data_IF_782211154209
#
_entry.id   IF_782211154209
#
_cell.length_a   1.000
_cell.length_b   1.000
_cell.length_c   1.000
_cell.angle_alpha   90.00
_cell.angle_beta   90.00
_cell.angle_gamma   90.00
#
_symmetry.space_group_name_H-M   'P 1'
#
loop_
_entity.id
_entity.type
_entity.pdbx_description
1 polymer ?
#
# COMPACT_ATOMS: atom_id res chain seq x y z
N UNK A 1 27.46 21.79 7.00
CA UNK A 1 27.36 21.31 5.61
C UNK A 1 26.45 20.65 5.28
N UNK A 2 25.48 21.00 4.06
CA UNK A 2 24.56 20.62 3.84
C UNK A 2 24.51 19.04 3.59
N UNK A 3 23.64 18.34 3.78
CA UNK A 3 23.90 17.39 2.92
C UNK A 3 23.21 16.89 1.86
N UNK A 4 24.35 16.20 1.01
CA UNK A 4 23.95 16.37 -0.67
C UNK A 4 23.38 15.58 -1.10
N UNK A 5 22.62 14.03 -0.36
CA UNK A 5 22.18 12.88 -1.13
C UNK A 5 21.48 12.26 0.10
N UNK A 6 19.71 12.35 -0.24
CA UNK A 6 18.79 11.62 0.78
C UNK A 6 18.55 10.26 -0.27
N UNK A 7 19.26 8.73 0.03
CA UNK A 7 19.20 8.22 -0.85
C UNK A 7 17.87 7.32 0.00
N UNK A 8 16.77 7.24 -0.38
CA UNK A 8 15.53 7.01 -0.31
C UNK A 8 15.70 5.15 -0.71
N UNK A 9 14.87 4.24 0.32
CA UNK A 9 14.98 2.98 -0.32
C UNK A 9 13.57 3.05 -1.41
N UNK A 10 14.30 1.63 -2.16
CA UNK A 10 13.40 2.06 -3.89
C UNK A 10 11.93 1.30 -3.27
N UNK A 11 12.10 0.95 -1.90
CA UNK A 11 10.42 0.32 -1.58
C UNK A 11 10.43 0.74 -0.04
N UNK A 12 9.32 1.14 0.13
CA UNK A 12 9.27 1.90 1.95
C UNK A 12 8.03 0.93 2.30
N UNK A 13 7.91 0.14 3.47
CA UNK A 13 6.59 -0.56 3.85
C UNK A 13 6.00 1.02 4.57
N UNK A 14 4.53 0.83 4.32
CA UNK A 14 3.39 1.85 4.73
C UNK A 14 2.04 0.89 4.97
N UNK A 15 1.94 1.65 6.85
CA UNK A 15 0.36 0.96 6.51
C UNK A 15 -1.13 1.45 6.27
N UNK A 16 -1.92 0.68 5.64
CA UNK A 16 -2.68 1.21 5.19
C UNK A 16 -3.70 1.88 5.78
N UNK A 17 -4.51 3.03 6.26
CA UNK A 17 -5.06 3.70 7.13
C UNK A 17 -6.65 3.30 6.83
N UNK A 18 -6.76 3.47 5.50
CA UNK A 18 -8.28 3.40 5.09
C UNK A 18 -8.21 2.92 4.05
N UNK A 19 -9.59 1.88 3.94
CA UNK A 19 -9.49 1.10 2.72
C UNK A 19 -11.55 0.74 2.23
N UNK A 20 -11.74 0.57 1.03
CA UNK A 20 -13.40 -0.06 1.05
C UNK A 20 -13.11 -1.22 1.84
N UNK A 21 -14.22 -1.70 3.13
CA UNK A 21 -14.17 -2.91 3.31
C UNK A 21 -14.74 -3.68 2.17
N UNK A 22 -14.60 -5.20 2.44
CA UNK A 22 -14.95 -6.22 1.74
C UNK A 22 -16.52 -6.52 1.62
N UNK A 23 -17.06 -5.74 0.39
CA UNK A 23 -18.49 -6.16 0.12
C UNK A 23 -18.66 -7.68 0.11
N UNK A 24 -19.04 -8.76 0.94
CA UNK A 24 -19.55 -10.14 1.32
C UNK A 24 -20.10 -10.44 0.31
N UNK A 25 -20.95 -9.81 -0.77
CA UNK A 25 -21.57 -10.36 -1.60
C UNK A 25 -21.57 -9.70 -3.03
N UNK A 26 -20.86 -8.85 -3.56
CA UNK A 26 -20.21 -8.52 -4.51
C UNK A 26 -19.14 -9.77 -4.96
N UNK A 27 -19.59 -10.72 -5.74
CA UNK A 27 -18.39 -11.76 -6.48
C UNK A 27 -17.41 -11.11 -6.62
N UNK A 28 -16.15 -12.29 -6.42
CA UNK A 28 -14.97 -12.55 -6.32
C UNK A 28 -14.00 -11.73 -7.09
N UNK A 29 -14.65 -10.01 -7.88
CA UNK A 29 -13.99 -9.58 -9.14
C UNK A 29 -12.42 -8.89 -8.24
N UNK A 30 -11.23 -9.51 -8.82
CA UNK A 30 -9.86 -9.43 -8.50
C UNK A 30 -9.76 -8.00 -8.89
N UNK A 31 -10.73 -7.28 -9.24
CA UNK A 31 -10.04 -5.91 -9.23
C UNK A 31 -9.32 -4.97 -8.32
N UNK A 32 -8.55 -4.17 -8.51
CA UNK A 32 -7.72 -4.05 -7.74
C UNK A 32 -8.76 -2.75 -7.06
N UNK A 33 -8.72 -2.53 -5.48
CA UNK A 33 -9.60 -1.51 -4.52
C UNK A 33 -8.38 -0.52 -4.03
N UNK A 34 -9.19 0.66 -3.89
CA UNK A 34 -8.17 2.23 -3.39
C UNK A 34 -7.60 1.83 -2.18
N UNK A 35 -6.61 1.92 -1.74
CA UNK A 35 -6.17 1.83 -0.08
C UNK A 35 -5.42 3.08 -0.28
N UNK A 36 -5.32 3.79 1.37
CA UNK A 36 -4.65 5.05 1.59
C UNK A 36 -3.69 4.42 2.45
N UNK A 37 -2.54 4.90 2.12
CA UNK A 37 -1.69 4.69 2.77
C UNK A 37 -1.55 5.76 4.27
N UNK A 38 -0.74 5.89 5.53
CA UNK A 38 -0.35 6.70 6.39
C UNK A 38 0.59 7.76 6.09
N UNK A 39 0.55 7.75 4.32
CA UNK A 39 1.60 9.40 4.13
C UNK A 39 -0.03 10.29 3.56
N UNK A 40 -1.22 9.43 2.99
CA UNK A 40 -2.18 10.21 2.46
C UNK A 40 -1.94 9.93 1.35
N UNK A 41 -1.11 8.84 0.50
CA UNK A 41 -1.02 8.44 -0.83
C UNK A 41 -2.59 7.12 -0.84
N UNK A 42 -3.21 7.08 -2.46
CA UNK A 42 -4.10 6.24 -2.84
C UNK A 42 -3.00 5.45 -3.90
N UNK A 43 -2.98 4.07 -3.20
CA UNK A 43 -2.30 3.04 -4.36
C UNK A 43 -3.84 1.62 -4.27
N UNK A 44 -3.68 1.27 -5.83
CA UNK A 44 -4.66 0.19 -5.80
C UNK A 44 -3.59 -1.13 -5.16
N UNK A 45 -4.42 -1.44 -4.44
CA UNK A 45 -4.49 -3.01 -3.73
C UNK A 45 -5.34 -3.97 -4.24
N UNK A 46 -4.72 -4.95 -4.03
CA UNK A 46 -5.43 -6.38 -4.14
C UNK A 46 -7.09 -6.40 -3.13
N UNK A 47 -7.76 -7.13 -3.30
CA UNK A 47 -8.81 -7.23 -2.96
C UNK A 47 -8.72 -7.41 -0.93
N UNK A 48 -7.79 -8.23 -0.79
CA UNK A 48 -7.41 -9.00 0.18
C UNK A 48 -7.15 -8.39 1.42
N UNK A 49 -6.69 -6.87 1.54
CA UNK A 49 -5.49 -6.18 1.91
C UNK A 49 -6.73 -5.71 2.66
N UNK A 50 -6.27 -4.91 4.47
CA UNK A 50 -6.90 -4.37 5.19
C UNK A 50 -7.08 -3.11 5.81
N UNK A 51 -7.52 -2.59 6.38
CA UNK A 51 -6.92 -1.66 7.11
C UNK A 51 -6.01 -1.90 7.94
N UNK A 52 -4.78 -1.50 8.75
CA UNK A 52 -3.99 -1.55 9.72
C UNK A 52 -2.87 -3.21 8.78
N UNK A 53 -3.00 -3.40 7.71
CA UNK A 53 -2.22 -4.24 7.04
C UNK A 53 -0.87 -3.57 6.42
N UNK A 54 0.12 -3.87 6.24
CA UNK A 54 1.34 -3.24 6.12
C UNK A 54 1.76 -3.62 4.47
N UNK A 55 1.74 -3.04 3.60
CA UNK A 55 2.05 -2.99 2.28
C UNK A 55 3.26 -2.40 1.97
N UNK A 56 4.54 -3.13 1.06
CA UNK A 56 5.36 -2.51 0.52
C UNK A 56 5.34 -1.36 -0.73
N UNK A 57 5.17 -0.58 -0.70
CA UNK A 57 5.29 0.53 -1.92
C UNK A 57 6.30 1.27 -2.45
N UNK A 58 6.52 0.97 -4.16
CA UNK A 58 7.58 0.69 -4.56
C UNK A 58 7.44 2.35 -4.85
N UNK A 59 8.31 3.64 -4.18
CA UNK A 59 8.18 5.02 -4.02
C UNK A 59 8.84 5.88 -5.01
N UNK A 60 9.25 4.67 -6.49
CA UNK A 60 9.55 5.49 -7.88
C UNK A 60 8.18 4.86 -8.69
N UNK A 61 7.92 4.47 -8.37
CA UNK A 61 6.05 4.16 -8.97
C UNK A 61 5.24 4.69 -8.45
N UNK A 62 4.93 4.46 -7.38
CA UNK A 62 4.14 4.80 -6.05
C UNK A 62 2.77 3.58 -6.38
N UNK A 63 3.19 2.42 -6.73
CA UNK A 63 2.85 1.50 -6.58
C UNK A 63 2.73 0.02 -5.80
N UNK A 64 1.92 -0.52 -5.43
CA UNK A 64 2.04 -1.24 -4.78
C UNK A 64 2.78 -3.06 -4.99
N UNK A 65 4.13 -2.73 -3.92
CA UNK A 65 4.63 -4.13 -4.71
C UNK A 65 4.44 -5.43 -3.66
N UNK A 66 4.19 -5.52 -2.67
CA UNK A 66 3.84 -6.70 -1.89
C UNK A 66 3.48 -6.09 -0.50
N UNK A 67 2.65 -7.21 0.18
CA UNK A 67 2.03 -7.57 1.62
C UNK A 67 3.51 -7.58 2.19
N UNK A 68 3.80 -7.29 3.14
CA UNK A 68 4.67 -7.52 3.90
C UNK A 68 3.80 -8.31 5.46
N UNK A 69 3.91 -9.28 4.93
CA UNK A 69 3.52 -10.36 6.43
C UNK A 69 4.53 -11.00 7.10
N UNK A 70 5.00 -10.14 8.20
CA UNK A 70 6.07 -10.63 9.45
C UNK A 70 5.91 -12.00 9.92
N UNK A 71 6.73 -12.85 9.07
CA UNK A 71 7.05 -14.10 9.10
C UNK A 71 7.07 -14.91 10.32
#
# INVERSE_FOLDING_TARGET
GRPLIVTLPITVDLEVTDTPPEIKGATATNQPKPATLETGLVVPVPPFIKVGDIIRVDTRSGEYATRVKDA
#
